data_IF_883478980730
#
_entry.id   IF_883478980730
#
_cell.length_a   1.000
_cell.length_b   1.000
_cell.length_c   1.000
_cell.angle_alpha   90.00
_cell.angle_beta   90.00
_cell.angle_gamma   90.00
#
_symmetry.space_group_name_H-M   'P 1'
#
loop_
_entity.id
_entity.type
_entity.pdbx_description
1 polymer ?
#
# COMPACT_ATOMS: atom_id res chain seq x y z
N UNK A 1 16.11 -2.58 9.01
CA UNK A 1 15.71 -3.47 8.10
C UNK A 1 15.22 -4.76 8.74
N UNK A 2 13.45 -5.16 8.90
CA UNK A 2 13.59 -6.03 10.04
C UNK A 2 13.52 -7.29 8.67
N UNK A 3 12.59 -7.11 7.62
CA UNK A 3 12.41 -8.24 6.31
C UNK A 3 13.28 -7.84 5.08
N UNK A 4 13.81 -8.48 4.25
CA UNK A 4 14.27 -8.24 2.90
C UNK A 4 14.73 -9.91 2.13
N UNK A 5 13.86 -10.12 1.15
CA UNK A 5 13.80 -10.77 0.19
C UNK A 5 14.10 -10.12 -1.19
N UNK A 6 15.61 -10.58 -1.70
CA UNK A 6 16.50 -10.47 -3.11
C UNK A 6 16.18 -11.65 -3.70
N UNK A 7 16.27 -11.72 -5.08
CA UNK A 7 16.07 -13.00 -5.54
C UNK A 7 17.31 -11.89 -6.68
N UNK A 8 18.19 -12.86 -7.37
CA UNK A 8 18.92 -12.84 -8.31
C UNK A 8 18.84 -11.61 -9.21
N UNK A 9 19.24 -11.19 -10.26
CA UNK A 9 18.86 -9.97 -11.33
C UNK A 9 18.50 -10.94 -12.49
N UNK A 10 17.23 -10.90 -12.78
CA UNK A 10 16.84 -11.83 -13.77
C UNK A 10 15.26 -11.86 -14.18
N UNK A 11 14.75 -11.30 -15.02
CA UNK A 11 13.09 -11.03 -15.42
C UNK A 11 12.80 -12.55 -15.29
N UNK A 12 13.04 -13.81 -15.70
CA UNK A 12 12.70 -14.86 -15.32
C UNK A 12 12.86 -15.16 -13.68
N UNK A 13 13.52 -15.34 -13.03
CA UNK A 13 13.38 -14.99 -11.41
C UNK A 13 11.64 -14.66 -11.13
N UNK A 14 11.59 -15.40 -9.98
CA UNK A 14 10.08 -14.74 -9.21
C UNK A 14 10.29 -14.76 -7.74
N UNK A 15 10.00 -13.80 -6.53
CA UNK A 15 10.07 -13.20 -5.76
C UNK A 15 9.31 -13.28 -4.89
N UNK A 16 8.58 -14.29 -4.30
CA UNK A 16 7.76 -14.45 -3.65
C UNK A 16 7.60 -14.29 -2.16
N UNK A 17 6.79 -12.91 -1.45
CA UNK A 17 6.27 -12.86 0.15
C UNK A 17 5.02 -12.99 0.14
N UNK A 18 4.53 -13.84 0.96
CA UNK A 18 3.51 -14.47 1.41
C UNK A 18 3.38 -14.53 3.31
N UNK A 19 2.12 -13.88 3.67
CA UNK A 19 1.37 -13.96 5.16
C UNK A 19 2.66 -13.88 6.43
N UNK A 20 3.40 -12.24 5.76
CA UNK A 20 4.76 -12.15 6.16
C UNK A 20 3.82 -10.72 7.07
N UNK A 21 4.13 -11.16 8.43
CA UNK A 21 4.06 -9.36 9.17
C UNK A 21 5.26 -8.73 9.43
N UNK A 22 5.30 -7.58 9.89
CA UNK A 22 6.03 -6.75 10.39
C UNK A 22 6.24 -6.09 10.83
N UNK A 23 5.85 -5.74 12.15
CA UNK A 23 5.35 -5.12 13.51
C UNK A 23 6.19 -4.87 14.52
N UNK A 24 6.05 -3.39 15.06
CA UNK A 24 6.66 -2.52 15.49
C UNK A 24 8.72 -1.97 15.05
N UNK A 25 8.92 -2.52 14.47
CA UNK A 25 10.32 -2.68 13.95
C UNK A 25 10.98 -0.98 14.05
N UNK A 26 12.14 -0.48 14.34
CA UNK A 26 13.16 0.60 14.02
C UNK A 26 12.93 1.28 15.37
N UNK A 27 13.95 1.71 15.70
CA UNK A 27 14.32 2.51 16.95
C UNK A 27 13.25 3.76 17.55
N UNK A 28 13.90 4.91 16.31
CA UNK A 28 12.99 6.06 15.93
C UNK A 28 12.33 6.15 14.40
N UNK A 29 11.45 7.18 13.86
CA UNK A 29 11.39 7.68 12.74
C UNK A 29 12.79 8.08 11.97
N UNK A 30 13.85 8.77 13.31
CA UNK A 30 14.91 9.09 12.30
C UNK A 30 16.10 8.23 12.06
N UNK A 31 16.14 6.91 11.71
CA UNK A 31 17.09 5.65 12.11
C UNK A 31 16.60 5.01 11.15
N UNK A 32 17.17 3.89 10.37
CA UNK A 32 17.44 2.45 9.62
C UNK A 32 16.29 3.35 8.54
N UNK A 33 16.78 2.27 7.68
CA UNK A 33 16.57 2.72 6.33
C UNK A 33 14.91 2.22 5.46
N UNK A 34 15.00 0.88 5.97
CA UNK A 34 13.78 0.14 5.44
C UNK A 34 13.47 -0.61 6.43
N UNK A 35 11.63 -1.44 6.65
CA UNK A 35 11.17 -2.46 7.18
C UNK A 35 11.25 -3.52 6.86
N UNK A 36 10.33 -3.68 5.37
CA UNK A 36 9.69 -4.59 4.81
C UNK A 36 10.27 -4.42 2.95
N UNK A 37 11.26 -5.34 2.96
CA UNK A 37 11.95 -4.82 1.29
C UNK A 37 11.60 -6.37 0.12
N UNK A 38 11.34 -6.27 -0.89
CA UNK A 38 11.61 -6.60 -1.77
C UNK A 38 12.05 -6.64 -3.44
N UNK A 39 13.08 -7.31 -3.62
CA UNK A 39 13.90 -6.99 -4.74
C UNK A 39 14.16 -7.86 -5.83
N UNK A 40 14.23 -7.84 -7.03
CA UNK A 40 14.78 -8.60 -8.17
C UNK A 40 13.27 -9.27 -8.49
N UNK A 41 13.65 -9.81 -9.60
CA UNK A 41 12.45 -11.24 -10.43
C UNK A 41 10.98 -10.37 -10.40
N UNK A 42 10.01 -11.28 -10.76
CA UNK A 42 8.57 -11.12 -10.86
C UNK A 42 7.83 -11.32 -9.44
N UNK A 43 7.81 -9.67 -8.84
CA UNK A 43 7.54 -10.04 -7.16
C UNK A 43 5.92 -10.15 -7.11
N UNK A 44 5.68 -11.22 -6.15
CA UNK A 44 4.16 -11.50 -5.88
C UNK A 44 4.26 -11.52 -4.15
N UNK A 45 3.07 -10.06 -3.82
CA UNK A 45 3.43 -9.80 -2.19
C UNK A 45 2.05 -10.26 -1.94
N UNK A 46 1.52 -11.17 -1.04
CA UNK A 46 0.13 -10.90 -1.02
C UNK A 46 -0.10 -11.49 0.72
N UNK A 47 -1.24 -11.17 1.03
CA UNK A 47 -1.66 -11.10 3.16
C UNK A 47 -0.33 -10.93 3.42
N UNK A 48 0.54 -9.77 3.12
CA UNK A 48 1.29 -9.25 4.41
C UNK A 48 0.87 -7.88 5.23
N UNK A 49 1.52 -8.41 5.96
CA UNK A 49 1.03 -6.77 7.15
C UNK A 49 2.42 -5.92 7.54
N UNK A 50 2.47 -4.09 7.60
CA UNK A 50 3.34 -3.82 8.13
C UNK A 50 2.85 -3.04 8.97
N UNK A 51 3.07 -2.69 10.17
CA UNK A 51 2.25 -2.54 11.17
C UNK A 51 3.02 -1.26 12.22
N UNK A 52 2.88 -0.27 12.48
CA UNK A 52 3.05 0.71 13.62
C UNK A 52 5.06 0.56 13.15
N UNK A 53 5.43 0.63 12.36
CA UNK A 53 7.09 0.59 12.32
C UNK A 53 7.38 2.17 11.82
N UNK A 54 8.59 1.95 12.16
CA UNK A 54 9.44 3.98 12.76
C UNK A 54 10.74 3.86 11.45
N UNK A 55 10.87 4.62 10.85
CA UNK A 55 12.29 4.98 10.24
C UNK A 55 12.15 5.74 8.99
N UNK A 56 13.82 5.97 8.95
CA UNK A 56 14.23 7.35 8.11
C UNK A 56 13.19 7.32 6.49
N UNK A 57 13.57 6.53 5.46
CA UNK A 57 13.03 6.21 4.29
C UNK A 57 12.14 5.26 4.27
N UNK A 58 11.28 4.25 4.58
CA UNK A 58 10.48 3.17 3.65
C UNK A 58 9.72 2.52 5.09
N UNK A 59 8.98 2.75 5.36
CA UNK A 59 8.20 2.46 6.55
C UNK A 59 7.47 1.07 6.59
N UNK A 60 7.08 1.19 5.27
CA UNK A 60 5.73 0.38 4.98
C UNK A 60 6.10 -0.81 4.26
N UNK A 61 6.87 -0.82 3.23
CA UNK A 61 7.18 -1.38 1.83
C UNK A 61 7.72 -0.70 0.94
N UNK A 62 9.05 -1.90 0.19
CA UNK A 62 9.97 -1.42 -0.39
C UNK A 62 10.09 -2.14 -1.14
N UNK A 63 9.39 -2.16 -2.87
CA UNK A 63 9.68 -3.47 -4.07
C UNK A 63 10.63 -3.13 -4.66
N UNK A 64 11.15 -3.45 -5.43
CA UNK A 64 12.05 -2.67 -6.82
C UNK A 64 11.92 -4.44 -7.97
N UNK A 65 11.07 -4.45 -9.16
CA UNK A 65 10.90 -5.14 -9.63
C UNK A 65 12.31 -5.32 -11.01
N UNK A 66 12.07 -6.52 -11.16
CA UNK A 66 12.80 -6.38 -12.28
C UNK A 66 12.57 -7.20 -13.68
N UNK A 67 11.47 -8.46 -12.72
CA UNK A 67 10.27 -9.13 -13.85
C UNK A 67 9.57 -8.21 -14.61
N UNK A 68 8.64 -8.92 -15.36
CA UNK A 68 7.55 -8.15 -16.37
C UNK A 68 6.49 -7.55 -15.25
N UNK A 69 6.31 -8.40 -13.95
CA UNK A 69 5.04 -7.99 -13.55
C UNK A 69 5.67 -7.73 -12.13
N UNK A 70 5.01 -7.16 -11.38
CA UNK A 70 4.60 -7.40 -9.46
C UNK A 70 3.54 -6.62 -9.71
N UNK A 71 3.19 -7.56 -8.23
CA UNK A 71 2.05 -7.52 -7.84
C UNK A 71 1.92 -7.44 -5.87
N UNK A 72 1.21 -6.30 -5.25
CA UNK A 72 0.83 -6.12 -3.73
C UNK A 72 -0.54 -6.31 -3.64
N UNK A 73 -0.72 -7.66 -3.14
CA UNK A 73 -2.58 -8.13 -2.69
C UNK A 73 -2.76 -8.14 -1.80
N UNK A 74 -4.21 -8.25 -1.03
CA UNK A 74 -4.16 -8.72 0.31
C UNK A 74 -3.77 -8.05 1.37
N UNK A 75 -3.07 -6.98 1.00
CA UNK A 75 -2.41 -6.58 2.17
C UNK A 75 -2.43 -5.03 2.79
N UNK A 76 -1.37 -5.29 3.97
CA UNK A 76 -2.52 -4.26 5.28
C UNK A 76 -0.90 -2.94 5.58
N UNK A 77 -0.98 -2.02 5.64
CA UNK A 77 0.46 -1.26 5.69
C UNK A 77 -0.76 -0.16 6.83
N UNK A 78 -0.24 -0.24 8.44
CA UNK A 78 -0.95 0.57 9.15
C UNK A 78 0.06 1.09 10.63
N UNK A 79 -0.30 2.64 10.28
CA UNK A 79 0.03 3.37 11.60
C UNK A 79 2.04 3.43 11.65
N UNK A 80 2.48 3.30 10.39
CA UNK A 80 3.58 3.21 9.64
C UNK A 80 4.53 4.80 9.74
N UNK A 81 5.23 4.87 10.44
CA UNK A 81 5.88 6.55 10.62
C UNK A 81 7.20 6.47 10.24
N UNK A 82 7.58 7.50 8.64
CA UNK A 82 8.50 8.00 8.11
C UNK A 82 8.99 9.33 8.08
N UNK A 83 10.09 9.47 8.23
CA UNK A 83 10.60 10.91 8.42
C UNK A 83 10.51 11.56 7.00
N UNK A 84 11.74 11.13 6.53
CA UNK A 84 12.31 11.74 5.12
C UNK A 84 11.77 11.58 3.46
N UNK A 85 11.51 10.27 3.46
CA UNK A 85 11.47 10.08 2.26
C UNK A 85 9.93 9.16 2.08
N UNK A 86 9.19 8.15 2.37
CA UNK A 86 8.21 7.83 1.50
C UNK A 86 7.84 6.26 2.33
N UNK A 87 6.09 6.28 2.40
CA UNK A 87 6.08 5.15 2.97
C UNK A 87 5.77 3.79 2.31
N UNK A 88 5.09 3.63 1.30
CA UNK A 88 5.33 2.64 0.38
C UNK A 88 5.80 2.63 -1.02
N UNK A 89 7.00 2.55 -1.09
CA UNK A 89 7.50 2.64 -2.83
C UNK A 89 7.69 1.45 -3.40
N UNK A 90 7.28 1.74 -4.70
CA UNK A 90 7.33 0.72 -5.90
C UNK A 90 7.72 1.04 -7.03
N UNK A 91 9.45 0.66 -7.31
CA UNK A 91 10.14 0.66 -8.44
C UNK A 91 10.65 -0.03 -9.51
N UNK A 92 11.09 0.20 -10.43
CA UNK A 92 11.35 -1.22 -11.08
C UNK A 92 12.70 -0.66 -11.81
N UNK A 93 13.86 -1.79 -11.95
CA UNK A 93 15.25 -1.82 -12.91
C UNK A 93 15.03 -1.46 -14.46
N UNK A 94 13.47 -1.50 -15.19
CA UNK A 94 13.13 -1.54 -16.40
C UNK A 94 11.98 -0.41 -16.73
N UNK A 95 12.00 0.20 -17.49
CA UNK A 95 11.17 1.36 -17.85
C UNK A 95 9.56 0.92 -18.35
N UNK A 96 9.61 -0.48 -19.10
CA UNK A 96 8.07 -1.02 -19.44
C UNK A 96 7.60 -2.16 -18.24
N UNK A 97 8.05 -1.97 -17.30
CA UNK A 97 7.59 -3.39 -15.69
C UNK A 97 6.43 -2.12 -15.42
N UNK A 98 5.26 -2.70 -14.88
CA UNK A 98 4.46 -2.27 -13.99
C UNK A 98 3.93 -3.05 -12.69
N UNK A 99 3.84 -2.19 -12.18
CA UNK A 99 3.46 -2.35 -10.88
C UNK A 99 1.81 -2.83 -10.36
N UNK A 100 0.91 -3.55 -9.96
CA UNK A 100 -0.16 -3.96 -9.56
C UNK A 100 0.08 -3.81 -8.24
N UNK A 101 -0.90 -2.53 -7.73
CA UNK A 101 -1.09 -2.76 -5.77
C UNK A 101 -2.67 -2.99 -6.06
N UNK A 102 -3.59 -4.23 -4.81
CA UNK A 102 -4.81 -4.00 -4.85
C UNK A 102 -5.35 -4.67 -3.77
N UNK A 103 -5.94 -4.64 -3.66
CA UNK A 103 -7.15 -5.20 -2.27
C UNK A 103 -6.18 -4.95 -1.24
N UNK A 104 -5.80 -3.22 -0.94
CA UNK A 104 -4.74 -3.12 0.03
C UNK A 104 -5.54 -2.01 0.99
N UNK A 105 -4.99 -2.30 2.31
CA UNK A 105 -5.51 -0.97 3.66
C UNK A 105 -4.25 -0.07 3.50
N UNK A 106 -4.36 1.03 3.30
CA UNK A 106 -3.17 2.34 4.04
C UNK A 106 -4.04 3.13 4.80
N UNK A 107 -3.44 2.87 6.18
CA UNK A 107 -4.25 3.50 6.98
C UNK A 107 -3.16 4.34 8.15
N UNK A 108 -3.57 5.67 8.24
CA UNK A 108 -3.21 6.16 9.44
C UNK A 108 -1.63 6.31 9.44
N UNK A 109 -1.12 6.08 8.48
CA UNK A 109 0.76 6.04 8.19
C UNK A 109 0.71 7.79 7.98
N UNK A 110 1.97 7.65 8.33
CA UNK A 110 2.53 8.99 8.68
C UNK A 110 3.62 9.46 8.16
N UNK A 111 3.59 10.50 7.61
CA UNK A 111 5.07 11.31 7.24
C UNK A 111 5.09 12.65 7.41
N UNK A 112 6.54 12.67 8.08
CA UNK A 112 6.53 13.84 9.12
C UNK A 112 7.48 14.88 8.48
N UNK A 113 7.90 14.70 7.03
CA UNK A 113 9.34 15.58 6.66
C UNK A 113 8.68 16.92 5.71
N UNK A 114 8.48 17.75 5.62
CA UNK A 114 8.69 19.16 5.17
C UNK A 114 8.83 18.89 3.40
N UNK A 115 9.45 17.37 2.84
CA UNK A 115 9.74 17.26 1.30
C UNK A 115 8.61 17.28 0.51
N UNK A 116 8.25 17.42 -0.44
CA UNK A 116 7.43 17.38 -1.56
C UNK A 116 7.43 15.38 -2.13
N UNK A 117 7.72 14.88 -1.04
CA UNK A 117 7.68 13.51 -2.03
C UNK A 117 6.57 12.72 -1.12
N UNK A 118 5.90 11.63 -1.63
CA UNK A 118 4.32 11.04 -1.69
C UNK A 118 4.84 9.68 -0.22
N UNK A 119 3.39 9.34 0.23
CA UNK A 119 3.06 8.79 0.87
C UNK A 119 3.51 6.94 -0.10
N UNK A 120 2.45 7.07 -1.21
CA UNK A 120 2.68 6.03 -2.01
C UNK A 120 3.35 6.41 -2.98
N UNK A 121 4.67 6.31 -3.53
CA UNK A 121 5.54 6.34 -4.09
C UNK A 121 5.99 4.91 -5.37
N UNK A 122 5.41 5.67 -6.91
CA UNK A 122 5.89 5.11 -7.74
C UNK A 122 6.80 5.89 -8.93
N UNK A 123 7.76 4.82 -9.42
CA UNK A 123 8.84 5.82 -10.25
C UNK A 123 8.38 5.48 -11.91
N UNK A 124 7.59 4.30 -12.07
CA UNK A 124 7.24 3.58 -13.33
C UNK A 124 5.52 3.94 -13.36
N UNK A 125 5.40 3.21 -14.33
CA UNK A 125 3.15 3.00 -14.77
C UNK A 125 3.16 1.77 -13.07
N UNK A 126 1.96 2.36 -12.90
CA UNK A 126 1.04 1.67 -11.58
C UNK A 126 -0.03 1.75 -11.58
N UNK A 127 -0.96 0.64 -11.51
CA UNK A 127 -1.98 0.68 -11.35
C UNK A 127 -2.08 0.16 -10.01
N UNK A 128 -3.20 0.82 -9.44
CA UNK A 128 -3.78 0.98 -7.86
C UNK A 128 -5.20 0.00 -8.07
N UNK A 129 -5.94 -0.76 -7.32
CA UNK A 129 -7.40 -0.95 -7.61
C UNK A 129 -7.92 -1.45 -6.16
N UNK A 130 -8.84 -1.45 -5.87
CA UNK A 130 -9.55 -2.07 -4.54
C UNK A 130 -8.99 -1.64 -3.10
N UNK A 131 -8.48 -0.61 -3.10
CA UNK A 131 -7.27 -0.09 -2.33
C UNK A 131 -8.26 1.06 -0.86
N UNK A 132 -7.57 1.23 0.42
CA UNK A 132 -8.44 2.09 1.03
C UNK A 132 -7.40 2.94 1.48
N UNK A 133 -7.20 4.29 1.29
CA UNK A 133 -6.64 5.31 1.93
C UNK A 133 -7.04 6.21 2.85
N UNK A 134 -6.96 5.77 4.07
CA UNK A 134 -7.78 6.28 5.50
C UNK A 134 -7.01 7.17 6.49
N UNK A 135 -7.16 8.31 7.10
CA UNK A 135 -6.54 8.72 8.00
C UNK A 135 -4.68 8.80 7.70
N UNK A 136 -4.41 8.70 6.63
CA UNK A 136 -2.97 9.16 6.39
C UNK A 136 -2.16 10.62 6.06
N UNK A 137 -1.18 11.42 6.72
CA UNK A 137 -0.88 12.35 6.99
C UNK A 137 0.36 12.49 5.78
N UNK A 138 0.67 13.18 4.96
CA UNK A 138 1.83 13.34 3.84
C UNK A 138 1.43 14.48 3.45
N UNK A 139 2.74 15.42 2.83
CA UNK A 139 2.81 16.28 1.60
C UNK A 139 1.85 16.03 0.36
N UNK A 140 2.28 15.03 -0.03
CA UNK A 140 1.82 13.96 -1.36
C UNK A 140 1.49 12.84 -0.79
N UNK A 141 0.21 12.82 -0.70
CA UNK A 141 -0.52 11.45 -0.79
C UNK A 141 0.16 9.94 -1.82
N UNK A 142 0.29 10.63 -3.34
CA UNK A 142 0.68 9.93 -4.44
C UNK A 142 1.21 10.70 -5.09
N UNK A 143 2.88 10.11 -5.32
CA UNK A 143 4.24 10.70 -6.28
C UNK A 143 4.06 9.89 -7.17
N UNK A 144 4.31 10.27 -8.82
CA UNK A 144 4.95 9.53 -9.65
C UNK A 144 6.20 10.37 -9.86
N UNK A 145 7.30 9.59 -9.76
CA UNK A 145 8.96 10.17 -9.92
C UNK A 145 8.97 10.79 -11.31
N UNK A 146 9.16 9.99 -11.83
CA UNK A 146 9.11 10.50 -13.70
C UNK A 146 8.17 10.74 -14.34
N UNK A 147 8.54 12.10 -14.90
CA UNK A 147 7.40 12.63 -16.01
C UNK A 147 7.04 11.52 -17.19
N UNK A 148 5.71 11.32 -17.89
CA UNK A 148 5.34 10.51 -19.19
C UNK A 148 5.07 9.11 -18.49
N UNK A 149 4.99 9.14 -17.10
CA UNK A 149 4.24 7.42 -16.19
C UNK A 149 3.09 7.93 -15.82
N UNK A 150 2.52 7.17 -15.43
CA UNK A 150 1.14 7.59 -14.93
C UNK A 150 0.75 6.26 -13.77
N UNK A 151 0.26 7.04 -12.43
CA UNK A 151 -0.41 5.75 -11.22
C UNK A 151 -1.84 6.34 -11.63
N UNK A 152 -2.33 4.76 -11.92
CA UNK A 152 -4.03 4.66 -12.20
C UNK A 152 -4.43 4.32 -11.20
N UNK A 153 -5.22 5.05 -10.12
CA UNK A 153 -6.43 4.84 -9.24
C UNK A 153 -7.53 4.05 -9.44
N UNK A 154 -8.31 3.24 -9.46
CA UNK A 154 -9.39 2.41 -9.54
C UNK A 154 -10.14 2.23 -8.99
N UNK A 155 -11.24 1.92 -8.78
CA UNK A 155 -12.62 1.31 -7.81
C UNK A 155 -11.44 1.11 -5.94
N UNK A 156 -11.40 2.42 -5.72
CA UNK A 156 -10.32 2.27 -4.72
C UNK A 156 -11.28 3.74 -3.96
N UNK A 157 -11.02 3.81 -2.25
CA UNK A 157 -11.32 5.14 -1.84
C UNK A 157 -10.10 5.33 -0.96
N UNK A 158 -10.61 6.90 -1.07
CA UNK A 158 -9.06 7.81 -0.62
C UNK A 158 -10.13 8.97 -0.63
N UNK A 159 -9.48 9.23 1.51
CA UNK A 159 -9.58 10.32 1.90
C UNK A 159 -9.55 11.71 1.69
N UNK A 160 -10.68 12.72 1.04
CA UNK A 160 -10.62 13.95 0.95
C UNK A 160 -9.45 14.74 1.45
N UNK A 161 -8.37 14.47 0.80
CA UNK A 161 -7.09 15.73 1.10
C UNK A 161 -5.95 15.13 0.41
N UNK A 162 -5.83 14.09 -0.54
CA UNK A 162 -4.55 14.06 -1.06
C UNK A 162 -4.26 15.04 -2.24
N UNK A 163 -3.40 16.06 -1.92
CA UNK A 163 -2.02 16.57 -3.04
C UNK A 163 -1.77 15.39 -3.73
N UNK A 164 -1.35 15.28 -5.04
CA UNK A 164 -1.03 14.77 -5.59
C UNK A 164 0.56 15.41 -5.90
N UNK A 165 1.78 14.34 -6.33
CA UNK A 165 3.22 14.77 -6.88
C UNK A 165 3.22 15.40 -7.95
N UNK A 166 4.41 15.26 -8.92
CA UNK A 166 4.82 15.73 -10.41
C UNK A 166 4.54 15.33 -11.02
N UNK A 167 4.21 13.89 -11.34
CA UNK A 167 3.64 13.14 -12.24
C UNK A 167 2.42 12.86 -12.41
N UNK A 168 1.84 12.33 -13.45
CA UNK A 168 0.52 12.01 -13.18
C UNK A 168 -0.29 11.15 -12.50
N UNK A 169 -1.35 11.62 -11.50
CA UNK A 169 -1.84 10.67 -11.15
C UNK A 169 -3.19 10.72 -11.59
N UNK A 170 -4.20 9.60 -12.43
CA UNK A 170 -5.39 9.81 -12.54
C UNK A 170 -6.30 9.02 -12.17
N UNK A 171 -7.80 9.31 -11.50
CA UNK A 171 -8.61 8.55 -10.74
C UNK A 171 -9.63 8.21 -11.57
N UNK A 172 -9.50 6.22 -11.77
CA UNK A 172 -10.70 6.33 -13.19
C UNK A 172 -12.71 6.70 -12.77
N UNK A 173 -12.57 6.61 -11.06
CA UNK A 173 -14.13 6.80 -10.16
C UNK A 173 -13.96 7.78 -9.11
N UNK A 174 -13.64 9.03 -9.80
CA UNK A 174 -13.38 10.31 -8.88
C UNK A 174 -14.79 10.72 -8.16
N UNK A 175 -16.03 9.88 -8.25
CA UNK A 175 -17.55 10.19 -7.75
C UNK A 175 -17.87 8.75 -7.12
N UNK A 176 -16.76 8.49 -5.95
CA UNK A 176 -18.43 7.57 -4.71
C UNK A 176 -18.56 9.04 -4.23
N UNK A 177 -20.33 9.05 -4.28
CA UNK A 177 -20.83 9.84 -3.59
C UNK A 177 -20.43 9.93 -2.33
N UNK A 178 -19.88 10.67 -1.40
CA UNK A 178 -19.92 10.88 0.00
C UNK A 178 -20.89 10.17 0.84
N UNK A 179 -22.49 10.09 0.25
CA UNK A 179 -23.42 9.41 0.79
C UNK A 179 -23.19 7.59 1.09
N UNK A 180 -22.73 7.15 -0.02
CA UNK A 180 -22.42 5.85 0.12
C UNK A 180 -21.18 5.44 0.78
N UNK A 181 -20.29 6.62 1.13
CA UNK A 181 -18.72 6.53 2.25
C UNK A 181 -19.40 6.47 3.67
N UNK A 182 -20.46 7.27 3.83
CA UNK A 182 -21.41 7.00 5.06
C UNK A 182 -21.41 5.75 6.02
N UNK A 183 -21.24 4.60 5.16
CA UNK A 183 -21.64 3.49 5.59
C UNK A 183 -19.71 3.06 6.15
N UNK A 184 -19.09 3.64 5.43
CA UNK A 184 -17.20 3.12 5.57
C UNK A 184 -17.04 3.97 7.40
N UNK A 185 -17.55 4.68 7.65
CA UNK A 185 -16.82 5.66 8.86
C UNK A 185 -17.10 4.58 10.31
N UNK A 186 -18.14 4.12 9.81
CA UNK A 186 -18.74 2.90 10.98
C UNK A 186 -18.14 1.97 11.35
N UNK A 187 -17.25 1.02 9.60
CA UNK A 187 -16.49 0.17 9.67
C UNK A 187 -14.98 0.51 9.95
N UNK A 188 -14.63 1.58 9.94
CA UNK A 188 -13.29 2.14 10.63
C UNK A 188 -12.52 1.70 11.90
N UNK A 189 -13.45 1.32 12.66
CA UNK A 189 -13.73 0.63 14.08
C UNK A 189 -13.49 -0.81 13.91
N UNK A 190 -14.25 -1.41 12.73
CA UNK A 190 -13.76 -2.85 12.41
C UNK A 190 -13.03 -3.40 11.88
N UNK A 191 -12.05 -2.25 11.47
CA UNK A 191 -10.63 -2.83 10.72
C UNK A 191 -9.96 -3.24 12.16
N UNK A 192 -9.59 -3.38 13.16
CA UNK A 192 -9.10 -3.62 14.56
C UNK A 192 -9.27 -4.98 14.68
N UNK A 193 -10.04 -5.90 14.13
CA UNK A 193 -10.46 -7.16 14.67
C UNK A 193 -9.36 -8.09 14.33
N UNK A 194 -8.79 -9.12 14.38
CA UNK A 194 -7.90 -10.42 14.10
C UNK A 194 -8.67 -11.16 13.19
N UNK A 195 -7.70 -11.84 12.21
CA UNK A 195 -7.99 -12.57 11.34
C UNK A 195 -8.86 -13.86 11.27
N UNK A 196 -9.37 -14.32 11.93
CA UNK A 196 -9.59 -15.87 12.12
C UNK A 196 -11.39 -16.30 11.23
N UNK A 197 -11.54 -15.31 10.34
CA UNK A 197 -12.66 -15.79 9.81
C UNK A 197 -13.02 -14.89 8.00
N UNK A 198 -12.30 -15.44 7.37
CA UNK A 198 -13.10 -15.38 5.55
C UNK A 198 -12.90 -16.63 4.45
N UNK A 199 -13.88 -16.81 4.23
CA UNK A 199 -13.67 -17.45 2.93
C UNK A 199 -14.97 -17.02 1.57
N UNK A 200 -14.13 -17.03 0.63
CA UNK A 200 -14.32 -16.04 0.04
C UNK A 200 -15.52 -16.44 -1.31
N UNK A 201 -15.98 -15.20 -1.45
CA UNK A 201 -16.61 -14.93 -3.07
C UNK A 201 -16.79 -13.08 -2.82
N UNK A 202 -16.55 -12.36 -4.34
CA UNK A 202 -16.05 -11.48 -4.76
C UNK A 202 -16.92 -10.25 -4.12
N UNK A 203 -18.35 -10.32 -4.07
CA UNK A 203 -19.70 -9.63 -3.50
C UNK A 203 -19.38 -9.41 -2.17
N UNK A 204 -18.91 -10.09 -1.32
CA UNK A 204 -18.33 -9.51 0.01
C UNK A 204 -17.30 -8.69 0.16
N UNK A 205 -16.24 -8.29 -0.85
CA UNK A 205 -15.75 -7.06 -0.45
C UNK A 205 -16.26 -5.58 -0.25
N UNK A 206 -17.48 -5.79 -0.57
CA UNK A 206 -18.42 -4.56 -0.61
C UNK A 206 -19.01 -4.69 0.78
N UNK A 207 -19.85 -6.01 0.76
CA UNK A 207 -21.01 -6.48 2.03
C UNK A 207 -20.14 -6.67 3.45
N UNK A 208 -19.18 -7.07 3.20
CA UNK A 208 -18.57 -7.38 4.80
C UNK A 208 -18.13 -5.97 5.36
N UNK A 209 -18.47 -5.21 5.31
CA UNK A 209 -18.69 -3.56 5.67
C UNK A 209 -20.03 -3.27 5.91
N UNK A 210 -20.97 -3.91 5.64
CA UNK A 210 -22.51 -3.95 6.28
C UNK A 210 -22.81 -5.46 6.96
N UNK A 211 -22.26 -6.43 7.05
CA UNK A 211 -22.99 -7.44 7.61
C UNK A 211 -21.88 -8.69 8.69
N UNK A 212 -21.60 -8.10 9.34
CA UNK A 212 -20.51 -8.84 10.53
C UNK A 212 -21.26 -9.19 12.06
N UNK A 213 -22.43 -9.24 11.71
CA UNK A 213 -23.24 -9.19 13.16
C UNK A 213 -23.52 -10.72 13.31
N UNK A 214 -24.23 -11.79 12.29
CA UNK A 214 -25.09 -12.82 12.79
C UNK A 214 -24.54 -14.12 12.67
N UNK A 215 -23.10 -14.34 12.70
CA UNK A 215 -22.19 -15.64 12.46
C UNK A 215 -21.80 -15.79 13.99
N UNK A 216 -21.26 -15.24 15.02
CA UNK A 216 -20.99 -15.56 16.60
C UNK A 216 -21.48 -16.22 17.79
N UNK A 217 -22.98 -16.77 16.85
CA UNK A 217 -23.98 -17.44 17.89
C UNK A 217 -23.89 -19.36 16.94
N UNK A 218 -22.76 -20.16 17.19
CA UNK A 218 -23.05 -21.54 17.68
C UNK A 218 -22.08 -21.87 18.81
#
# INVERSE_FOLDING_TARGET
>A
MAFLQQANHSSTNKNYAFEISVSECGESDTKGSYTLGLENGDIQFKNNNSTSNKCNFCSSIFSVLEGQSGYCKFSTFRGNNQFRFKSLLFSSNKVDNKHTVSYCNVIGNKYRSNTELGLFFCEFNTDVDHCVFLNNTASHMFYVEYAGFTMTISDSYVQAKSKTGSGAVTFERENLNSEIISISLSDAENCAIEPNVMTAKVSYFFEFAETSIVLFFK
#
